data_IF_957594678575
#
_entry.id   IF_957594678575
#
_cell.length_a   1.000
_cell.length_b   1.000
_cell.length_c   1.000
_cell.angle_alpha   90.00
_cell.angle_beta   90.00
_cell.angle_gamma   90.00
#
_symmetry.space_group_name_H-M   'P 1'
#
loop_
_entity.id
_entity.type
_entity.pdbx_description
1 polymer ?
#
# COMPACT_ATOMS: atom_id res chain seq x y z
N UNK A 1 2.90 24.10 0.49
CA UNK A 1 1.94 23.10 0.52
C UNK A 1 1.49 22.02 0.95
N UNK A 2 0.38 21.99 1.78
CA UNK A 2 0.59 20.22 2.50
C UNK A 2 0.14 19.32 1.76
N UNK A 3 1.51 18.43 1.83
CA UNK A 3 1.80 16.82 1.31
C UNK A 3 0.54 16.17 1.81
N UNK A 4 0.48 15.40 0.30
CA UNK A 4 -0.56 13.73 0.70
C UNK A 4 -0.48 13.03 2.44
N UNK A 5 0.78 13.02 2.24
CA UNK A 5 1.48 12.25 3.64
C UNK A 5 1.00 13.37 5.09
N UNK A 6 0.88 14.85 5.13
CA UNK A 6 0.61 15.40 5.80
C UNK A 6 -0.86 15.31 6.26
N UNK A 7 -1.82 15.30 5.23
CA UNK A 7 -3.24 15.81 5.40
C UNK A 7 -3.58 14.30 5.94
N UNK A 8 -2.98 12.92 5.03
CA UNK A 8 -3.20 11.84 5.88
C UNK A 8 -2.84 11.63 7.22
N UNK A 9 -1.36 11.68 7.67
CA UNK A 9 -1.31 12.19 9.39
C UNK A 9 -2.36 12.66 9.75
N UNK A 10 -2.83 14.20 9.67
CA UNK A 10 -4.51 14.77 10.39
C UNK A 10 -5.45 13.93 9.78
N UNK A 11 -5.89 13.41 9.08
CA UNK A 11 -7.03 12.23 9.01
C UNK A 11 -7.06 11.45 9.58
N UNK A 12 -5.48 10.49 10.37
CA UNK A 12 -5.77 9.21 11.22
C UNK A 12 -5.52 9.82 12.04
N UNK A 13 -5.10 11.34 12.83
CA UNK A 13 -5.03 11.99 14.25
C UNK A 13 -6.46 12.04 14.48
N UNK A 14 -7.37 12.53 13.96
CA UNK A 14 -8.91 13.12 13.97
C UNK A 14 -9.36 11.55 14.33
N UNK A 15 -9.15 10.83 13.05
CA UNK A 15 -10.02 9.30 13.64
C UNK A 15 -9.53 8.69 14.80
N UNK A 16 -8.70 8.73 15.00
CA UNK A 16 -7.93 8.42 16.32
C UNK A 16 -8.10 9.07 17.46
N UNK A 17 -9.06 10.01 17.28
CA UNK A 17 -9.05 11.00 18.58
C UNK A 17 -10.39 10.25 19.45
N UNK A 18 -10.06 10.21 21.06
CA UNK A 18 -10.14 9.03 22.12
C UNK A 18 -9.53 7.89 21.91
N UNK A 19 -8.11 7.58 21.41
CA UNK A 19 -7.54 6.03 21.46
C UNK A 19 -6.48 6.53 22.35
N UNK A 20 -6.11 5.77 23.27
CA UNK A 20 -5.26 6.34 24.34
C UNK A 20 -3.60 5.91 23.96
N UNK A 21 -3.92 4.71 23.52
CA UNK A 21 -2.34 4.04 23.29
C UNK A 21 -2.85 2.87 22.32
N UNK A 22 -2.11 3.83 21.14
CA UNK A 22 -1.89 2.51 19.81
C UNK A 22 -0.62 2.75 19.46
N UNK A 23 -0.68 1.58 18.59
CA UNK A 23 1.14 0.95 18.35
C UNK A 23 1.06 2.40 17.25
N UNK A 24 3.00 2.47 16.36
CA UNK A 24 2.88 3.10 15.32
C UNK A 24 2.45 2.59 14.12
N UNK A 25 2.17 3.84 13.58
CA UNK A 25 1.17 3.54 11.69
C UNK A 25 2.46 4.17 11.00
N UNK A 26 3.03 3.13 10.56
CA UNK A 26 3.79 3.67 9.11
C UNK A 26 3.18 4.01 7.74
N UNK A 27 3.78 5.05 7.23
CA UNK A 27 3.12 5.70 5.94
C UNK A 27 4.07 5.42 5.65
N UNK A 28 3.77 4.81 4.41
CA UNK A 28 4.88 4.87 3.16
C UNK A 28 5.41 6.39 2.81
N UNK A 29 6.61 7.10 2.65
CA UNK A 29 6.81 8.54 2.19
C UNK A 29 7.22 8.14 1.24
N UNK A 30 7.59 7.18 0.28
CA UNK A 30 8.00 7.15 -1.09
C UNK A 30 6.50 7.45 -1.64
N UNK A 31 5.90 6.28 -1.89
CA UNK A 31 4.35 6.41 -2.37
C UNK A 31 3.65 7.74 -2.42
N UNK A 32 3.54 7.81 -0.99
CA UNK A 32 2.96 10.36 -0.79
C UNK A 32 3.94 11.29 -1.92
N UNK A 33 5.35 10.78 -2.19
CA UNK A 33 6.06 11.66 -3.00
C UNK A 33 5.84 11.46 -4.19
N UNK A 34 5.32 9.88 -4.81
CA UNK A 34 5.25 9.93 -6.36
C UNK A 34 3.99 10.29 -5.97
N UNK A 35 2.91 10.03 -5.42
CA UNK A 35 1.85 10.71 -6.16
C UNK A 35 1.28 12.21 -6.03
N UNK A 36 2.20 12.46 -5.12
CA UNK A 36 2.64 14.22 -5.06
C UNK A 36 2.91 14.71 -6.74
N UNK A 37 3.68 13.97 -7.14
CA UNK A 37 4.04 13.97 -8.64
C UNK A 37 3.10 14.43 -9.54
N UNK A 38 1.58 13.76 -9.45
CA UNK A 38 0.89 13.71 -10.37
C UNK A 38 0.11 14.36 -10.20
N UNK A 39 -1.12 15.25 -11.42
CA UNK A 39 -2.05 16.25 -11.25
C UNK A 39 -2.98 15.22 -10.92
N UNK A 40 -3.40 14.83 -10.09
CA UNK A 40 -5.13 14.18 -9.96
C UNK A 40 -5.84 14.45 -8.72
N UNK A 41 -6.65 13.74 -8.30
CA UNK A 41 -7.64 14.36 -7.21
C UNK A 41 -7.04 14.23 -5.42
N UNK A 42 -7.08 15.19 -4.95
CA UNK A 42 -6.50 14.83 -3.74
C UNK A 42 -6.76 13.45 -2.74
N UNK A 43 -8.36 13.45 -2.84
CA UNK A 43 -8.92 12.10 -2.55
C UNK A 43 -8.79 10.86 -3.03
N UNK A 44 -8.30 10.55 -4.53
CA UNK A 44 -7.63 9.79 -5.25
C UNK A 44 -6.11 9.32 -4.91
N UNK A 45 -5.44 10.19 -4.62
CA UNK A 45 -4.08 10.09 -3.79
C UNK A 45 -3.94 9.77 -1.88
N UNK A 46 -4.97 10.31 -1.52
CA UNK A 46 -5.35 10.06 -0.42
C UNK A 46 -5.50 8.59 0.24
N UNK A 47 -6.74 7.90 -0.76
CA UNK A 47 -7.08 6.81 -0.92
C UNK A 47 -6.14 5.81 -0.79
N UNK A 48 -5.33 6.11 -2.38
CA UNK A 48 -3.84 5.24 -2.71
C UNK A 48 -3.32 5.30 -1.43
N UNK A 49 -2.82 6.02 -0.21
CA UNK A 49 -1.95 5.98 0.48
C UNK A 49 -2.24 5.14 2.04
N UNK A 50 -3.69 5.61 1.63
CA UNK A 50 -4.61 5.19 3.11
C UNK A 50 -4.87 3.75 3.11
N UNK A 51 -4.64 3.16 1.93
CA UNK A 51 -4.98 1.45 1.56
C UNK A 51 -3.95 1.23 1.77
N UNK A 52 -2.93 1.31 1.33
CA UNK A 52 -1.67 1.19 1.59
C UNK A 52 -1.18 0.72 3.02
N UNK A 53 -0.92 2.35 3.60
CA UNK A 53 -0.88 2.05 5.36
C UNK A 53 -1.50 1.35 5.77
N UNK A 54 -2.88 0.65 5.76
CA UNK A 54 -3.88 -0.01 6.30
C UNK A 54 -3.22 -1.41 5.84
N UNK A 55 -3.06 -2.24 4.76
CA UNK A 55 -2.86 -3.46 4.21
C UNK A 55 -1.37 -3.18 5.07
N UNK A 56 -0.55 -2.71 5.34
CA UNK A 56 0.78 -2.68 5.77
C UNK A 56 1.14 -2.90 7.28
N UNK A 57 -0.31 -1.78 7.85
CA UNK A 57 -0.04 -2.29 8.61
C UNK A 57 -0.79 -3.56 9.50
N UNK A 58 -1.56 -4.24 8.42
CA UNK A 58 -2.07 -5.27 9.12
C UNK A 58 -1.22 -6.54 9.19
N UNK A 59 -0.15 -6.40 8.09
CA UNK A 59 0.43 -7.56 7.81
C UNK A 59 1.82 -7.22 9.13
N UNK A 60 1.83 -6.21 9.66
CA UNK A 60 3.05 -5.92 10.73
C UNK A 60 2.01 -6.50 12.17
N UNK A 61 1.20 -6.13 11.99
CA UNK A 61 0.43 -7.05 13.22
C UNK A 61 0.13 -8.31 13.30
N UNK A 62 0.01 -8.76 11.47
CA UNK A 62 -0.15 -10.44 11.95
C UNK A 62 1.11 -11.16 12.40
N UNK A 63 2.25 -10.29 12.15
CA UNK A 63 3.59 -11.19 12.22
C UNK A 63 4.54 -10.42 13.45
N UNK A 64 4.10 -9.68 14.42
CA UNK A 64 4.81 -9.46 15.49
C UNK A 64 4.20 -9.54 16.50
N UNK A 65 2.82 -10.19 16.13
CA UNK A 65 1.93 -10.75 17.60
C UNK A 65 1.80 -9.61 18.60
N UNK A 66 1.36 -8.21 17.82
CA UNK A 66 0.88 -7.33 18.46
C UNK A 66 -0.41 -7.12 18.98
N UNK A 67 -1.06 -6.08 19.86
CA UNK A 67 -1.71 -6.26 20.57
C UNK A 67 -3.45 -6.53 19.63
N UNK A 68 -4.36 -7.02 19.65
CA UNK A 68 -5.67 -7.02 19.23
C UNK A 68 -6.03 -5.84 18.30
N UNK A 69 -5.51 -4.74 19.30
CA UNK A 69 -6.11 -3.44 18.67
C UNK A 69 -5.66 -2.98 17.88
N UNK A 70 -4.48 -3.66 17.22
CA UNK A 70 -3.70 -3.57 15.98
C UNK A 70 -4.50 -3.42 14.98
N UNK A 71 -5.42 -4.48 15.01
CA UNK A 71 -6.19 -5.21 13.45
C UNK A 71 -7.19 -4.40 13.39
N UNK A 72 -7.76 -3.34 14.81
CA UNK A 72 -8.58 -2.56 15.14
C UNK A 72 -8.34 -0.94 14.27
N UNK A 73 -7.36 -0.66 14.56
CA UNK A 73 -6.53 0.30 13.37
C UNK A 73 -6.38 0.16 12.20
N UNK A 74 -5.98 -1.05 11.52
CA UNK A 74 -5.51 -1.56 10.48
C UNK A 74 -7.23 -1.28 10.02
N UNK A 75 -8.25 -1.73 10.23
CA UNK A 75 -9.18 -1.55 10.16
C UNK A 75 -10.15 -0.77 9.55
N UNK A 76 -9.92 0.55 10.73
CA UNK A 76 -10.14 1.92 10.92
C UNK A 76 -9.88 2.60 9.77
N UNK A 77 -8.70 2.68 9.03
CA UNK A 77 -7.92 3.11 8.14
C UNK A 77 -8.78 2.58 7.02
N UNK A 78 -9.02 1.26 7.05
CA UNK A 78 -9.41 0.29 5.83
C UNK A 78 -11.04 0.97 5.68
N UNK A 79 -11.35 1.56 6.65
CA UNK A 79 -13.21 1.95 6.66
C UNK A 79 -12.79 3.93 6.45
N UNK A 80 -11.71 4.06 6.44
CA UNK A 80 -11.64 5.80 6.47
C UNK A 80 -11.28 5.91 5.07
N UNK A 81 -10.86 4.44 4.25
CA UNK A 81 -10.61 4.54 2.76
C UNK A 81 -11.86 4.31 2.16
N UNK A 82 -12.92 3.92 2.73
CA UNK A 82 -14.24 3.42 1.90
C UNK A 82 -14.70 4.74 1.68
N UNK A 83 -14.56 6.35 2.81
CA UNK A 83 -15.19 7.12 2.75
C UNK A 83 -14.57 8.11 1.91
N UNK A 84 -13.00 7.78 1.70
CA UNK A 84 -12.75 8.60 0.66
C UNK A 84 -12.90 7.87 -0.75
N UNK A 85 -13.30 6.88 -1.25
CA UNK A 85 -14.01 6.65 -2.24
C UNK A 85 -15.47 7.05 -2.59
N UNK A 86 -16.17 6.71 -1.25
CA UNK A 86 -17.83 7.40 -1.28
C UNK A 86 -17.32 9.20 -1.77
N UNK A 87 -16.06 9.97 -1.39
CA UNK A 87 -16.03 11.69 -1.59
C UNK A 87 -15.80 11.10 -3.78
N UNK A 88 -15.16 10.55 -3.91
CA UNK A 88 -14.49 10.81 -5.08
C UNK A 88 -15.60 9.90 -6.19
N UNK A 89 -16.85 9.34 -5.34
CA UNK A 89 -17.95 9.34 -6.51
C UNK A 89 -17.27 8.32 -7.59
N UNK A 90 -16.54 7.65 -8.19
CA UNK A 90 -15.92 6.70 -8.95
C UNK A 90 -16.71 5.33 -9.02
N UNK A 91 -17.61 4.85 -9.46
CA UNK A 91 -18.04 3.04 -8.96
C UNK A 91 -16.62 1.97 -10.25
N UNK A 92 -16.15 2.80 -11.45
CA UNK A 92 -15.13 1.87 -11.77
C UNK A 92 -13.89 1.74 -11.21
N UNK A 93 -13.53 2.61 -10.36
CA UNK A 93 -12.21 3.14 -9.57
C UNK A 93 -12.54 1.90 -8.40
N UNK A 94 -13.49 2.53 -7.87
CA UNK A 94 -13.97 1.42 -6.17
C UNK A 94 -14.13 0.13 -6.60
N UNK A 95 -14.70 -0.36 -7.87
CA UNK A 95 -14.83 -1.66 -8.53
C UNK A 95 -13.20 -2.36 -8.44
N UNK A 96 -12.35 -1.67 -9.34
CA UNK A 96 -10.56 -2.04 -9.90
C UNK A 96 -10.08 -2.28 -8.10
N UNK A 97 -10.26 -0.87 -7.39
CA UNK A 97 -9.42 -1.20 -6.78
C UNK A 97 -9.91 -1.99 -5.51
N UNK A 98 -10.58 -2.05 -5.52
CA UNK A 98 -11.51 -3.28 -4.30
C UNK A 98 -10.54 -4.72 -4.82
N UNK A 99 -11.31 -5.14 -6.14
CA UNK A 99 -10.87 -6.22 -6.97
C UNK A 99 -9.04 -6.17 -6.31
N UNK A 100 -8.05 -5.16 -6.41
CA UNK A 100 -7.09 -5.45 -6.32
C UNK A 100 -6.12 -5.15 -4.42
N UNK A 101 -7.35 -5.00 -4.04
CA UNK A 101 -6.79 -4.90 -2.37
C UNK A 101 -7.11 -6.79 -1.99
N UNK A 102 -8.26 -7.34 -2.42
CA UNK A 102 -7.98 -8.95 -2.77
C UNK A 102 -7.34 -10.05 -3.37
N UNK A 103 -6.55 -9.06 -4.63
CA UNK A 103 -5.84 -9.95 -5.38
C UNK A 103 -4.39 -9.51 -4.53
N UNK A 104 -4.18 -8.59 -3.85
CA UNK A 104 -2.98 -8.41 -2.72
C UNK A 104 -3.25 -9.21 -1.78
N UNK A 105 -4.07 -9.66 -0.88
CA UNK A 105 -4.05 -10.19 -0.29
C UNK A 105 -3.94 -11.71 -0.08
N UNK A 106 -4.50 -12.50 -1.43
CA UNK A 106 -4.18 -13.73 -1.99
C UNK A 106 -2.38 -14.05 -2.13
N UNK A 107 -1.93 -12.34 -3.03
CA UNK A 107 -0.53 -12.73 -3.17
C UNK A 107 0.09 -12.99 -1.83
N UNK A 108 -0.08 -12.25 -1.15
CA UNK A 108 0.72 -12.24 0.52
C UNK A 108 0.49 -13.53 1.43
N UNK A 109 -1.05 -14.28 1.07
CA UNK A 109 -1.04 -15.58 1.78
C UNK A 109 -0.46 -16.57 0.85
N UNK A 110 -0.53 -16.50 -0.87
CA UNK A 110 0.55 -17.19 -0.60
C UNK A 110 1.48 -17.46 -0.91
N UNK A 111 2.38 -16.49 -0.75
CA UNK A 111 3.72 -15.76 -0.21
C UNK A 111 3.87 -16.23 1.30
N UNK A 112 3.54 -16.43 1.94
CA UNK A 112 3.33 -16.67 3.57
C UNK A 112 3.08 -18.52 3.31
N UNK A 113 2.61 -18.80 2.62
CA UNK A 113 2.71 -20.08 2.21
C UNK A 113 2.97 -21.21 1.86
N UNK A 114 4.03 -20.54 1.22
CA UNK A 114 5.53 -20.97 -0.10
C UNK A 114 4.99 -21.86 -0.50
N UNK A 115 3.71 -21.30 -1.66
CA UNK A 115 2.87 -22.07 -2.59
C UNK A 115 3.32 -21.50 -3.91
N UNK A 116 3.93 -20.02 -3.92
CA UNK A 116 4.42 -19.65 -5.45
C UNK A 116 5.77 -20.05 -5.87
N UNK A 117 5.84 -20.68 -7.41
CA UNK A 117 7.04 -20.56 -8.25
C UNK A 117 8.02 -19.49 -7.71
N UNK A 118 9.03 -20.37 -7.44
CA UNK A 118 10.28 -19.33 -6.82
C UNK A 118 10.46 -17.63 -8.40
N UNK A 119 10.32 -18.58 -9.92
CA UNK A 119 10.09 -18.12 -11.05
C UNK A 119 9.30 -16.73 -10.82
N UNK A 120 8.05 -16.58 -10.29
CA UNK A 120 7.14 -15.84 -10.73
C UNK A 120 7.30 -14.92 -9.10
N UNK A 121 7.62 -15.48 -8.09
CA UNK A 121 7.46 -14.38 -6.64
C UNK A 121 8.22 -13.05 -7.03
N UNK A 122 9.19 -13.07 -7.71
CA UNK A 122 9.40 -11.23 -8.04
C UNK A 122 8.35 -10.33 -9.04
N UNK A 123 7.46 -10.78 -9.75
CA UNK A 123 6.17 -10.18 -10.58
C UNK A 123 5.42 -10.07 -9.26
N UNK A 124 5.05 -11.19 -8.39
CA UNK A 124 4.21 -10.86 -7.41
C UNK A 124 4.53 -9.97 -6.74
N UNK A 125 5.80 -9.89 -6.32
CA UNK A 125 6.16 -8.92 -5.39
C UNK A 125 5.91 -7.51 -5.85
N UNK A 126 6.56 -7.09 -7.17
CA UNK A 126 6.78 -5.85 -7.77
C UNK A 126 4.92 -5.49 -7.82
N UNK A 127 3.90 -6.60 -7.78
CA UNK A 127 2.46 -6.10 -8.29
C UNK A 127 2.17 -6.03 -7.02
N UNK A 128 2.16 -6.47 -5.82
CA UNK A 128 2.05 -5.96 -4.34
C UNK A 128 2.13 -4.67 -3.98
N UNK A 129 3.67 -3.83 -4.38
CA UNK A 129 3.87 -3.15 -4.11
C UNK A 129 3.28 -1.51 -5.27
N UNK A 130 2.95 -1.71 -6.05
CA UNK A 130 2.66 -0.88 -7.49
C UNK A 130 1.13 -0.94 -7.98
N UNK A 131 0.71 -2.04 -7.02
CA UNK A 131 -0.75 -2.30 -8.45
C UNK A 131 -1.70 -1.30 -7.73
N UNK A 132 -1.43 -0.66 -6.50
CA UNK A 132 -2.61 0.31 -5.95
C UNK A 132 -2.84 1.64 -6.92
N UNK A 133 -1.05 1.91 -6.55
CA UNK A 133 -0.59 3.11 -7.32
C UNK A 133 -0.93 3.28 -9.02
N UNK A 134 -0.84 2.41 -9.42
CA UNK A 134 -0.76 1.85 -11.06
C UNK A 134 -2.65 2.10 -11.28
N UNK A 135 -3.23 1.40 -10.88
CA UNK A 135 -4.80 1.75 -11.01
C UNK A 135 -5.57 2.95 -10.57
N UNK A 136 -4.77 3.81 -9.60
CA UNK A 136 -5.23 5.13 -9.12
C UNK A 136 -4.62 6.12 -10.36
N UNK A 137 -3.70 6.21 -10.95
CA UNK A 137 -2.91 6.74 -12.11
C UNK A 137 -3.74 6.27 -12.98
N UNK A 138 -4.33 5.32 -13.64
CA UNK A 138 -5.31 4.82 -14.56
C UNK A 138 -6.33 5.10 -14.53
N UNK A 139 -6.73 5.63 -13.47
CA UNK A 139 -8.33 5.92 -13.28
C UNK A 139 -8.07 7.41 -13.45
N UNK A 140 -7.40 8.19 -12.92
CA UNK A 140 -7.25 9.99 -13.08
C UNK A 140 -6.09 10.82 -13.59
N UNK A 141 -5.02 9.73 -14.08
CA UNK A 141 -4.36 10.66 -14.85
C UNK A 141 -4.21 10.86 -15.62
N UNK A 142 -4.60 11.75 -16.44
CA UNK A 142 -4.51 12.76 -18.06
C UNK A 142 -3.64 12.45 -18.62
N UNK A 143 -1.90 11.96 -17.65
CA UNK A 143 -0.97 12.05 -18.87
C UNK A 143 -0.37 10.20 -18.93
N UNK A 144 0.53 9.94 -20.12
CA UNK A 144 1.04 8.71 -19.59
C UNK A 144 1.90 9.14 -18.77
N UNK A 145 1.88 7.38 -17.96
CA UNK A 145 3.02 7.54 -16.72
C UNK A 145 4.00 6.12 -16.94
N UNK A 146 5.00 6.68 -16.71
CA UNK A 146 6.20 5.74 -17.30
C UNK A 146 6.02 4.60 -15.76
N UNK A 147 5.16 3.27 -15.95
CA UNK A 147 5.41 2.15 -15.22
C UNK A 147 6.44 1.52 -14.73
N UNK A 148 7.65 1.59 -16.12
CA UNK A 148 8.77 0.91 -15.45
C UNK A 148 9.88 2.00 -14.74
N UNK A 149 9.37 3.48 -14.90
CA UNK A 149 10.37 4.46 -13.39
C UNK A 149 9.76 4.27 -12.19
N UNK A 150 8.12 4.04 -12.06
CA UNK A 150 8.04 3.46 -11.26
C UNK A 150 8.05 3.02 -10.52
N UNK A 151 8.51 1.51 -11.49
CA UNK A 151 8.47 0.24 -10.32
C UNK A 151 10.05 0.06 -10.24
N UNK A 152 10.92 1.20 -10.89
CA UNK A 152 12.09 0.74 -10.15
C UNK A 152 12.52 2.08 -8.98
N UNK A 153 11.84 2.89 -8.78
CA UNK A 153 11.83 3.55 -7.76
C UNK A 153 11.13 2.93 -6.58
N UNK A 154 10.33 2.07 -6.95
CA UNK A 154 9.73 1.64 -5.71
C UNK A 154 10.10 0.34 -5.33
N UNK A 155 10.93 -0.76 -6.46
CA UNK A 155 12.00 -1.95 -5.70
C UNK A 155 13.36 -0.92 -5.04
N UNK A 156 13.96 -0.28 -5.47
CA UNK A 156 15.34 0.31 -4.98
C UNK A 156 14.67 0.34 -3.76
N UNK A 157 13.41 1.21 -3.20
CA UNK A 157 12.87 1.12 -1.65
C UNK A 157 12.76 0.52 -0.70
N UNK A 158 11.99 -0.88 -1.87
CA UNK A 158 12.09 -2.01 -0.95
C UNK A 158 12.89 -2.75 -0.23
N UNK A 159 14.01 -2.83 -1.47
CA UNK A 159 15.34 -3.06 -0.19
C UNK A 159 15.71 -2.49 0.78
N UNK A 160 15.35 -1.37 0.80
CA UNK A 160 16.14 0.02 2.15
C UNK A 160 15.30 -0.20 3.19
N UNK A 161 13.71 -0.73 2.97
CA UNK A 161 12.65 -0.89 3.89
C UNK A 161 12.18 -1.90 3.73
N UNK A 162 12.33 -3.12 3.88
CA UNK A 162 11.88 -4.74 3.84
C UNK A 162 10.12 -4.74 4.28
N UNK A 163 9.43 -4.97 3.75
CA UNK A 163 7.70 -4.89 3.71
C UNK A 163 7.37 -6.64 5.12
N UNK A 164 6.71 -6.60 5.86
CA UNK A 164 6.91 -7.53 6.74
C UNK A 164 5.92 -8.29 6.13
N UNK A 165 5.04 -8.56 4.71
CA UNK A 165 4.52 -9.52 3.89
C UNK A 165 6.27 -10.91 3.64
N UNK A 166 7.12 -9.82 3.44
CA UNK A 166 8.64 -10.76 3.16
C UNK A 166 9.33 -10.96 4.62
N UNK A 167 8.74 -11.20 5.71
CA UNK A 167 10.01 -11.37 6.33
C UNK A 167 10.59 -13.06 6.73
N UNK A 168 9.83 -13.49 5.66
CA UNK A 168 10.07 -15.19 5.84
C UNK A 168 11.87 -15.34 4.73
N UNK A 169 11.57 -14.27 3.92
CA UNK A 169 13.25 -14.35 2.57
C UNK A 169 14.06 -13.59 3.21
N UNK A 170 15.11 -13.66 3.01
CA UNK A 170 16.59 -13.48 3.22
C UNK A 170 16.96 -12.34 2.25
N UNK A 171 17.51 -10.56 2.77
CA UNK A 171 17.54 -9.69 1.55
C UNK A 171 18.31 -10.40 0.47
N UNK A 172 19.15 -11.43 0.24
CA UNK A 172 19.65 -11.53 -0.60
C UNK A 172 18.73 -12.21 -1.66
N UNK A 173 17.72 -13.18 -1.21
CA UNK A 173 16.55 -13.87 -1.95
C UNK A 173 15.86 -12.64 -2.44
N UNK A 174 15.56 -11.84 -1.81
CA UNK A 174 14.33 -10.75 -2.18
C UNK A 174 15.38 -10.22 -3.73
N UNK A 175 16.88 -9.53 -3.49
CA UNK A 175 17.44 -8.78 -4.27
C UNK A 175 17.60 -9.88 -5.32
N UNK A 176 17.76 -11.49 -5.79
CA UNK A 176 17.65 -12.59 -6.39
C UNK A 176 16.38 -12.48 -7.02
N UNK A 177 15.20 -12.39 -6.21
CA UNK A 177 13.76 -11.89 -7.34
C UNK A 177 13.64 -10.99 -7.96
N UNK A 178 14.09 -9.82 -7.24
CA UNK A 178 14.04 -8.34 -8.10
C UNK A 178 14.82 -8.35 -9.21
N UNK A 179 16.68 -8.97 -9.42
CA UNK A 179 17.05 -9.09 -10.01
C UNK A 179 16.56 -10.17 -11.59
N UNK A 180 15.62 -10.74 -10.98
CA UNK A 180 14.86 -11.49 -12.23
C UNK A 180 13.70 -10.60 -13.07
N UNK A 181 13.65 -9.78 -12.49
CA UNK A 181 12.33 -9.01 -13.22
C UNK A 181 12.71 -8.16 -14.17
#
# INVERSE_FOLDING_TARGET
>A
METTLSILEKQISSRLKGVDHYEAIYINHLLSQLLDTYDIPEEAKLACLTIDTAMRHLDEAYIKDTSKKSILIGDLLSAHFYTLLATLNNPNYQKDISRSIVEVNEIKSSVHQDELDKSEIGSRILKVENIFLIITLKHYSKEEFDVQSINKKLLDHLIEQKPSYLKKYTDSEIKAFIQNI
#
